data_IF_387837637710
#
_entry.id   IF_387837637710
#
_cell.length_a   1.000
_cell.length_b   1.000
_cell.length_c   1.000
_cell.angle_alpha   90.00
_cell.angle_beta   90.00
_cell.angle_gamma   90.00
#
_symmetry.space_group_name_H-M   'P 1'
#
loop_
_entity.id
_entity.type
_entity.pdbx_description
1 polymer ?
#
# COMPACT_ATOMS: atom_id res chain seq x y z
N UNK A 1 -15.81 -6.29 -11.65
CA UNK A 1 -15.21 -4.59 -11.91
C UNK A 1 -16.88 -3.43 -11.71
N UNK A 2 -18.21 -4.08 -12.54
CA UNK A 2 -18.62 -2.94 -12.24
C UNK A 2 -19.35 -2.26 -10.66
N UNK A 3 -18.94 -3.00 -9.51
CA UNK A 3 -18.92 -2.56 -8.22
C UNK A 3 -18.65 -1.67 -7.65
N UNK A 4 -17.41 -1.48 -7.89
CA UNK A 4 -16.16 -0.50 -7.68
C UNK A 4 -16.50 0.79 -8.49
N UNK A 5 -17.64 1.01 -9.56
CA UNK A 5 -17.72 2.02 -9.88
C UNK A 5 -18.99 2.89 -9.62
N UNK A 6 -19.93 1.74 -8.84
CA UNK A 6 -20.69 2.72 -8.27
C UNK A 6 -20.84 3.53 -6.75
N UNK A 7 -19.48 3.38 -5.74
CA UNK A 7 -19.19 3.81 -4.84
C UNK A 7 -17.49 4.03 -5.07
N UNK A 8 -17.28 4.24 -6.40
CA UNK A 8 -16.66 5.24 -6.58
C UNK A 8 -15.72 6.69 -5.96
N UNK A 9 -16.58 7.33 -6.22
CA UNK A 9 -16.42 8.66 -5.57
C UNK A 9 -16.12 8.45 -3.67
N UNK A 10 -16.71 7.59 -2.88
CA UNK A 10 -16.81 7.29 -1.58
C UNK A 10 -15.09 6.21 -1.45
N UNK A 11 -14.75 5.50 -2.34
CA UNK A 11 -13.68 4.99 -2.18
C UNK A 11 -12.23 5.97 -2.74
N UNK A 12 -12.73 6.81 -3.56
CA UNK A 12 -11.42 8.14 -3.52
C UNK A 12 -11.53 9.52 -2.58
N UNK A 13 -12.74 9.30 -1.92
CA UNK A 13 -12.28 10.54 -0.87
C UNK A 13 -11.87 9.65 0.43
N UNK A 14 -11.84 8.70 0.76
CA UNK A 14 -11.32 7.72 1.57
C UNK A 14 -9.57 7.84 1.85
N UNK A 15 -9.58 7.84 0.39
CA UNK A 15 -7.93 6.98 -0.48
C UNK A 15 -7.86 8.49 0.03
N UNK A 16 -7.93 9.62 -0.39
CA UNK A 16 -7.21 11.02 0.00
C UNK A 16 -6.90 11.58 1.02
N UNK A 17 -8.45 11.19 2.02
CA UNK A 17 -7.98 11.30 3.47
C UNK A 17 -6.82 10.76 4.16
N UNK A 18 -7.05 9.38 3.46
CA UNK A 18 -5.73 8.43 4.45
C UNK A 18 -4.02 8.72 3.46
N UNK A 19 -4.32 9.54 2.49
CA UNK A 19 -3.32 10.13 2.04
C UNK A 19 -2.46 11.22 2.53
N UNK A 20 -3.62 12.38 2.74
CA UNK A 20 -3.15 13.32 3.42
C UNK A 20 -2.69 13.23 4.50
N UNK A 21 -3.46 12.15 5.34
CA UNK A 21 -3.38 12.08 7.38
C UNK A 21 -1.26 11.28 6.80
N UNK A 22 -1.76 10.42 5.99
CA UNK A 22 -0.26 9.52 5.69
C UNK A 22 1.44 10.33 5.45
N UNK A 23 1.09 11.39 4.70
CA UNK A 23 1.86 12.43 4.66
C UNK A 23 1.77 13.10 4.97
N UNK A 24 0.81 13.83 6.00
CA UNK A 24 0.98 14.55 7.35
C UNK A 24 2.28 13.79 8.33
N UNK A 25 1.35 12.73 8.94
CA UNK A 25 2.26 11.80 9.86
C UNK A 25 3.88 11.31 9.88
N UNK A 26 3.98 11.51 8.09
CA UNK A 26 5.48 11.05 7.57
C UNK A 26 6.54 12.40 7.82
N UNK A 27 5.58 13.46 7.12
CA UNK A 27 6.53 14.88 7.60
C UNK A 27 6.61 15.45 8.73
N UNK A 28 5.85 14.99 9.87
CA UNK A 28 5.97 15.22 11.25
C UNK A 28 6.88 14.35 11.61
N UNK A 29 7.27 13.33 11.72
CA UNK A 29 7.94 12.01 11.76
C UNK A 29 9.48 12.29 11.48
N UNK A 30 9.16 12.28 10.48
CA UNK A 30 10.73 12.77 9.00
C UNK A 30 11.45 13.56 9.71
N UNK A 31 10.67 14.94 9.72
CA UNK A 31 11.18 16.38 10.31
C UNK A 31 11.77 16.24 11.24
N UNK A 32 10.75 15.92 12.57
CA UNK A 32 11.35 15.63 13.64
C UNK A 32 12.62 14.59 14.10
N UNK A 33 12.66 13.70 13.67
CA UNK A 33 13.65 12.75 13.58
C UNK A 33 15.02 13.16 13.46
N UNK A 34 14.67 13.97 12.37
CA UNK A 34 16.01 14.60 11.43
C UNK A 34 16.41 15.95 12.53
N UNK A 35 15.58 16.51 13.16
CA UNK A 35 16.23 17.89 14.07
C UNK A 35 16.52 17.05 14.96
N UNK A 36 16.56 16.03 15.76
CA UNK A 36 17.49 15.18 16.37
C UNK A 36 18.52 14.45 16.35
N UNK A 37 18.67 14.45 14.69
CA UNK A 37 19.83 14.32 13.97
C UNK A 37 20.75 14.97 13.97
N UNK A 38 20.45 16.49 13.79
CA UNK A 38 20.43 17.49 13.03
C UNK A 38 21.74 18.47 13.95
N UNK A 39 21.99 17.82 15.49
CA UNK A 39 23.06 18.11 16.25
C UNK A 39 24.43 17.72 15.66
N UNK A 40 24.46 16.60 14.64
CA UNK A 40 25.71 16.03 14.50
C UNK A 40 26.55 16.04 12.93
N UNK A 41 25.61 16.19 11.64
CA UNK A 41 26.21 17.11 10.35
C UNK A 41 25.46 18.04 9.83
N UNK A 42 25.90 18.98 9.15
CA UNK A 42 25.50 19.49 8.21
C UNK A 42 24.66 20.75 8.66
N UNK A 43 25.05 22.16 8.48
CA UNK A 43 24.55 23.25 8.22
C UNK A 43 24.55 23.13 6.52
N UNK A 44 23.26 23.37 5.56
CA UNK A 44 22.91 24.19 4.66
C UNK A 44 22.22 25.27 4.94
N UNK A 45 23.00 26.42 4.11
CA UNK A 45 22.44 27.52 4.32
C UNK A 45 20.98 27.78 3.85
N UNK A 46 20.54 26.95 2.86
CA UNK A 46 19.90 27.02 1.81
C UNK A 46 18.71 26.21 1.92
N UNK A 47 18.26 25.56 2.92
CA UNK A 47 16.52 25.40 3.25
C UNK A 47 16.66 23.47 2.97
N UNK A 48 17.51 23.34 2.05
CA UNK A 48 17.16 22.18 1.50
C UNK A 48 17.51 20.96 1.91
N UNK A 49 16.74 20.00 2.42
CA UNK A 49 16.52 18.59 2.98
C UNK A 49 17.35 17.16 1.53
N UNK A 50 18.18 16.68 2.29
CA UNK A 50 18.37 15.24 1.46
C UNK A 50 17.49 14.33 2.26
N UNK A 51 16.47 13.99 1.00
CA UNK A 51 15.24 12.81 1.66
C UNK A 51 15.62 11.76 0.51
N UNK A 52 15.61 10.23 1.67
CA UNK A 52 15.40 9.22 0.99
C UNK A 52 14.17 8.78 0.34
N UNK A 53 13.81 8.36 -0.90
CA UNK A 53 12.20 8.44 -1.24
C UNK A 53 11.94 6.77 -0.57
N UNK A 54 12.52 5.64 -1.27
CA UNK A 54 11.40 4.79 -0.75
C UNK A 54 10.96 4.44 0.35
N UNK A 55 12.03 4.75 2.06
CA UNK A 55 11.55 4.87 3.34
C UNK A 55 10.30 5.82 3.40
N UNK A 56 10.15 6.68 2.68
CA UNK A 56 8.89 8.01 2.55
C UNK A 56 7.39 7.37 2.04
N UNK A 57 8.14 6.93 0.68
CA UNK A 57 6.66 6.38 0.14
C UNK A 57 6.34 5.07 0.72
N UNK A 58 6.89 4.22 0.75
CA UNK A 58 6.94 3.12 1.44
C UNK A 58 5.90 2.58 2.98
N UNK A 59 5.74 3.74 3.75
CA UNK A 59 4.97 3.77 4.72
C UNK A 59 3.52 4.57 3.97
N UNK A 60 3.27 5.10 3.97
CA UNK A 60 2.17 6.32 2.85
C UNK A 60 1.53 4.82 1.76
N UNK A 61 1.76 3.73 1.23
CA UNK A 61 1.59 3.25 -0.03
C UNK A 61 1.09 1.72 1.09
N UNK A 62 1.83 1.69 1.95
CA UNK A 62 0.79 0.49 2.95
C UNK A 62 -0.27 0.81 3.77
N UNK A 63 -0.11 2.13 4.30
CA UNK A 63 -1.58 2.73 4.65
C UNK A 63 -2.52 2.63 3.62
N UNK A 64 -2.47 3.86 2.52
CA UNK A 64 -3.24 4.07 1.65
C UNK A 64 -4.09 2.41 0.47
N UNK A 65 -2.98 1.68 0.64
CA UNK A 65 -3.57 0.13 -0.20
C UNK A 65 -3.97 -0.59 1.03
N UNK A 66 -3.65 -0.41 2.25
CA UNK A 66 -3.87 -0.75 3.42
C UNK A 66 -5.44 -0.73 3.46
N UNK A 67 -5.88 0.65 3.69
CA UNK A 67 -7.20 1.29 3.91
C UNK A 67 -8.05 0.70 2.76
N UNK A 68 -7.53 0.43 1.68
CA UNK A 68 -8.77 -0.52 0.66
C UNK A 68 -8.74 -1.89 0.87
N UNK A 69 -7.84 -2.30 1.51
CA UNK A 69 -7.49 -3.98 1.53
C UNK A 69 -8.76 -4.32 2.92
N UNK A 70 -8.43 -3.55 4.36
CA UNK A 70 -8.75 -3.62 5.55
C UNK A 70 -9.62 -3.21 5.84
N UNK A 71 -9.51 -1.79 5.75
CA UNK A 71 -9.97 -0.77 6.39
C UNK A 71 -9.83 -0.32 7.33
N UNK A 72 -10.32 1.17 8.02
CA UNK A 72 -9.75 1.60 9.26
C UNK A 72 -10.64 0.96 10.38
N UNK A 73 -9.37 0.98 11.18
CA UNK A 73 -8.21 1.05 11.86
C UNK A 73 -7.03 0.80 11.63
N UNK A 74 -7.21 -0.61 10.88
CA UNK A 74 -6.27 -1.57 11.10
C UNK A 74 -5.34 -1.43 10.11
N UNK A 75 -5.45 -0.62 8.92
CA UNK A 75 -4.75 -0.14 8.03
C UNK A 75 -3.55 0.97 8.32
N UNK A 76 -4.09 1.82 9.67
CA UNK A 76 -2.54 3.19 10.49
C UNK A 76 -2.16 1.79 11.27
N UNK A 77 -2.49 0.93 11.87
CA UNK A 77 -1.84 -0.32 12.87
C UNK A 77 -0.27 -0.32 12.44
N UNK A 78 0.69 0.12 13.50
CA UNK A 78 1.87 0.21 13.12
C UNK A 78 2.79 -1.26 13.22
N UNK A 79 2.10 -2.46 13.55
CA UNK A 79 2.30 -3.40 13.19
C UNK A 79 2.14 -4.12 11.65
N UNK A 80 0.79 -3.56 11.42
CA UNK A 80 0.27 -3.65 10.27
C UNK A 80 1.23 -3.43 9.15
N UNK A 81 1.26 -2.25 9.05
CA UNK A 81 2.66 -1.35 8.21
C UNK A 81 3.71 -2.69 8.15
N UNK A 82 4.20 -2.74 9.08
CA UNK A 82 5.85 -3.02 9.56
C UNK A 82 5.70 -4.61 8.69
N UNK A 83 3.93 -5.21 8.85
CA UNK A 83 4.10 -6.94 8.91
C UNK A 83 4.15 -6.85 6.96
N UNK A 84 2.92 -6.10 6.46
CA UNK A 84 2.62 -5.56 5.29
C UNK A 84 3.60 -5.39 4.40
N UNK A 85 4.87 -4.41 5.06
CA UNK A 85 5.52 -3.89 4.21
C UNK A 85 6.98 -4.85 4.10
N UNK A 86 7.46 -4.52 2.53
CA UNK A 86 7.94 -5.50 2.07
C UNK A 86 7.73 -7.03 1.88
N UNK A 87 6.35 -7.85 1.70
CA UNK A 87 5.75 -9.02 2.27
C UNK A 87 6.43 -9.78 0.88
N UNK A 88 6.64 -8.76 -0.08
CA UNK A 88 7.16 -9.36 -1.61
C UNK A 88 8.54 -9.62 -1.67
N UNK A 89 9.53 -8.73 -1.00
CA UNK A 89 10.60 -8.71 -0.58
C UNK A 89 10.84 -10.23 0.18
N UNK A 90 10.25 -10.16 1.40
CA UNK A 90 9.90 -11.20 2.20
C UNK A 90 10.36 -12.79 1.61
N UNK A 91 9.15 -12.83 0.61
CA UNK A 91 8.94 -13.77 -0.25
C UNK A 91 10.04 -14.31 -1.47
N UNK A 92 10.41 -13.22 -1.98
CA UNK A 92 11.18 -13.45 -3.19
C UNK A 92 12.24 -13.73 -2.51
N UNK A 93 13.14 -13.51 -1.29
CA UNK A 93 14.17 -14.21 -0.41
C UNK A 93 13.98 -15.56 -0.17
N UNK A 94 12.76 -15.43 0.42
CA UNK A 94 12.59 -16.63 0.77
C UNK A 94 12.54 -17.92 0.30
N UNK A 95 11.90 -17.87 -1.57
CA UNK A 95 11.66 -18.74 -2.85
C UNK A 95 13.38 -18.53 -3.19
N UNK A 96 14.02 -17.18 -3.38
CA UNK A 96 15.65 -18.03 -3.57
C UNK A 96 16.56 -18.87 -2.82
N UNK A 97 15.97 -18.50 -1.38
CA UNK A 97 17.32 -19.48 -0.43
C UNK A 97 16.43 -21.21 -0.79
N UNK A 98 15.03 -21.17 -0.95
CA UNK A 98 14.68 -22.46 -1.29
C UNK A 98 14.74 -23.12 -3.01
N UNK A 99 15.12 -22.33 -3.63
CA UNK A 99 15.44 -22.25 -5.17
C UNK A 99 16.77 -23.28 -4.93
N UNK A 100 17.40 -22.64 -3.96
CA UNK A 100 19.19 -23.78 -3.56
C UNK A 100 19.25 -24.78 -3.83
N UNK A 101 18.20 -25.51 -2.80
CA UNK A 101 17.82 -26.81 -2.92
C UNK A 101 16.82 -27.50 -3.92
N UNK A 102 17.68 -29.22 -3.81
CA UNK A 102 16.48 -30.20 -4.46
C UNK A 102 15.23 -30.29 -3.95
N UNK A 103 13.94 -30.46 -4.41
CA UNK A 103 12.49 -30.44 -3.75
C UNK A 103 12.48 -31.13 -2.55
N UNK A 104 12.93 -32.19 -2.60
CA UNK A 104 12.37 -33.45 -1.26
C UNK A 104 13.44 -32.87 0.11
N UNK A 105 14.29 -31.61 0.36
CA UNK A 105 15.02 -31.51 1.14
C UNK A 105 13.95 -29.95 1.96
N UNK A 106 13.62 -29.68 0.33
CA UNK A 106 12.46 -28.02 1.01
C UNK A 106 11.59 -28.38 2.36
N UNK A 107 10.65 -29.49 2.41
CA UNK A 107 10.04 -29.65 3.54
C UNK A 107 10.54 -29.32 4.84
N UNK A 108 11.54 -29.72 5.20
CA UNK A 108 12.62 -30.25 6.07
C UNK A 108 13.40 -28.72 6.61
N UNK A 109 14.23 -28.05 5.26
CA UNK A 109 14.83 -26.97 5.90
C UNK A 109 14.28 -25.63 5.54
N UNK A 110 12.83 -26.00 4.63
CA UNK A 110 12.34 -24.43 5.06
C UNK A 110 13.20 -23.96 6.25
N UNK A 111 12.13 -24.60 7.60
CA UNK A 111 12.08 -23.89 9.09
C UNK A 111 13.44 -23.62 9.30
N UNK A 112 14.46 -23.68 8.83
CA UNK A 112 15.63 -23.73 9.46
C UNK A 112 16.06 -21.78 8.39
N UNK A 113 15.78 -21.58 7.32
CA UNK A 113 15.93 -20.55 6.77
C UNK A 113 15.42 -19.23 7.30
N UNK A 114 16.19 -18.19 7.68
CA UNK A 114 16.11 -17.07 8.08
C UNK A 114 14.98 -16.67 7.62
N UNK A 115 15.08 -16.78 6.34
CA UNK A 115 14.34 -15.51 5.04
C UNK A 115 12.75 -15.96 5.11
N UNK A 116 12.75 -17.56 4.98
CA UNK A 116 10.95 -17.84 5.05
C UNK A 116 11.02 -17.80 6.71
N UNK A 117 11.41 -17.77 8.01
CA UNK A 117 10.87 -17.44 9.16
C UNK A 117 10.80 -16.20 8.75
N UNK A 118 10.90 -15.28 8.81
CA UNK A 118 10.74 -13.78 8.25
C UNK A 118 9.53 -13.79 7.50
N UNK A 119 9.43 -14.55 6.55
CA UNK A 119 8.23 -13.90 5.61
C UNK A 119 6.99 -14.56 6.84
N UNK A 120 7.16 -16.13 7.06
CA UNK A 120 6.03 -16.56 8.12
C UNK A 120 5.63 -16.14 9.43
N UNK A 121 6.47 -15.22 10.00
CA UNK A 121 6.25 -14.14 10.93
C UNK A 121 5.47 -12.85 10.51
N UNK A 122 6.25 -12.36 9.30
CA UNK A 122 4.70 -11.51 8.58
C UNK A 122 3.50 -11.63 8.24
N UNK A 123 3.45 -13.29 7.96
CA UNK A 123 2.19 -13.69 7.26
C UNK A 123 0.97 -14.10 9.28
N UNK A 124 1.89 -14.84 9.54
CA UNK A 124 1.81 -14.85 11.42
C UNK A 124 0.76 -13.49 11.59
N UNK A 125 1.77 -12.11 11.93
CA UNK A 125 1.32 -11.12 12.24
C UNK A 125 -0.30 -10.46 11.02
N UNK A 126 0.19 -10.56 10.29
CA UNK A 126 -1.06 -10.23 9.09
C UNK A 126 -2.30 -11.02 9.42
N UNK A 127 -2.42 -12.15 9.72
CA UNK A 127 -3.36 -13.43 10.03
C UNK A 127 -3.95 -12.78 11.32
N UNK A 128 -3.04 -12.72 12.20
CA UNK A 128 -3.78 -12.02 13.44
C UNK A 128 -4.44 -10.74 13.63
N UNK A 129 -4.04 -9.77 13.00
CA UNK A 129 -4.72 -8.50 12.44
C UNK A 129 -5.88 -8.59 11.53
N UNK A 130 -5.66 -9.52 10.25
CA UNK A 130 -7.04 -9.68 9.56
C UNK A 130 -8.26 -10.73 10.41
N UNK A 131 -7.83 -11.58 10.77
CA UNK A 131 -8.62 -12.85 11.12
C UNK A 131 -10.03 -12.30 11.92
N UNK A 132 -9.70 -11.15 13.09
CA UNK A 132 -10.43 -10.80 13.68
C UNK A 132 -11.94 -10.14 13.06
N UNK A 133 -11.08 -9.27 12.18
CA UNK A 133 -12.22 -8.20 11.09
C UNK A 133 -12.80 -9.65 10.29
N UNK A 134 -12.14 -10.19 9.66
CA UNK A 134 -12.94 -11.82 8.93
C UNK A 134 -14.27 -12.01 9.69
N UNK A 135 -13.49 -12.88 10.94
CA UNK A 135 -14.50 -12.87 11.85
C UNK A 135 -15.66 -12.31 12.22
N UNK A 136 -15.89 -10.96 11.86
CA UNK A 136 -16.60 -9.97 12.82
C UNK A 136 -17.71 -10.00 11.28
N UNK A 137 -16.77 -9.42 9.87
CA UNK A 137 -17.64 -9.25 8.56
C UNK A 137 -18.85 -10.32 8.47
N UNK A 138 -18.53 -11.91 8.96
CA UNK A 138 -19.08 -13.04 9.04
C UNK A 138 -19.98 -13.56 9.74
N UNK A 139 -20.36 -12.62 10.74
CA UNK A 139 -21.72 -12.41 11.56
C UNK A 139 -22.79 -11.01 11.20
N UNK A 140 -21.77 -10.29 10.97
CA UNK A 140 -22.67 -9.29 9.86
C UNK A 140 -23.78 -9.62 8.36
N UNK A 141 -25.18 -9.09 7.94
CA UNK A 141 -25.41 -9.30 7.27
C UNK A 141 -25.18 -8.90 6.47
N UNK A 142 -25.23 -9.10 4.93
CA UNK A 142 -24.41 -9.36 3.60
C UNK A 142 -24.85 -7.66 3.49
N UNK A 143 -25.71 -7.06 3.69
CA UNK A 143 -26.04 -5.69 3.50
C UNK A 143 -25.36 -4.70 4.05
N UNK A 144 -24.86 -5.11 5.42
CA UNK A 144 -23.88 -4.22 6.25
C UNK A 144 -22.81 -4.03 6.15
N UNK A 145 -22.02 -5.02 5.28
CA UNK A 145 -20.80 -5.08 4.83
C UNK A 145 -20.45 -4.34 4.56
N UNK A 146 -18.92 -3.20 4.93
CA UNK A 146 -18.11 -2.21 4.36
C UNK A 146 -17.90 -3.15 2.61
N UNK A 147 -17.99 -2.04 1.81
CA UNK A 147 -17.34 -2.57 0.42
C UNK A 147 -15.64 -1.94 0.55
N UNK A 148 -15.33 -2.68 0.69
CA UNK A 148 -13.61 -2.86 1.29
C UNK A 148 -13.23 -4.46 0.12
N UNK A 149 -12.18 -4.39 0.00
CA UNK A 149 -11.55 -6.00 -0.70
C UNK A 149 -11.76 -6.96 0.12
N UNK A 150 -12.17 -7.31 1.41
CA UNK A 150 -12.50 -8.13 2.57
C UNK A 150 -14.37 -8.44 1.93
N UNK A 151 -15.16 -7.40 2.02
CA UNK A 151 -16.37 -7.21 1.57
C UNK A 151 -16.58 -8.05 0.24
N UNK A 152 -15.56 -7.12 -0.52
CA UNK A 152 -15.40 -7.89 -2.13
C UNK A 152 -15.17 -9.48 -2.26
N UNK A 153 -14.41 -9.87 -1.55
CA UNK A 153 -13.77 -10.96 -1.75
C UNK A 153 -15.30 -12.37 -1.15
N UNK A 154 -15.65 -11.57 -0.17
CA UNK A 154 -17.37 -12.41 0.59
C UNK A 154 -18.05 -12.21 -0.62
N UNK A 155 -18.49 -11.32 -1.22
CA UNK A 155 -19.32 -11.38 -2.26
C UNK A 155 -18.73 -12.27 -3.31
N UNK A 156 -17.72 -12.33 -3.71
CA UNK A 156 -17.43 -13.11 -4.93
C UNK A 156 -16.67 -14.88 -4.06
N UNK A 157 -17.12 -15.56 -3.38
CA UNK A 157 -16.50 -16.07 -2.51
C UNK A 157 -17.73 -17.14 -2.69
N UNK A 158 -17.62 -18.50 -2.77
CA UNK A 158 -18.30 -19.40 -3.25
C UNK A 158 -17.93 -20.77 -2.47
N UNK A 159 -19.46 -20.97 -1.64
CA UNK A 159 -18.97 -22.84 -1.00
C UNK A 159 -18.41 -22.88 0.19
N UNK A 160 -17.05 -23.31 0.41
CA UNK A 160 -16.63 -23.44 1.89
C UNK A 160 -15.76 -22.16 2.01
N UNK A 161 -15.31 -21.64 0.88
CA UNK A 161 -14.41 -20.52 0.76
C UNK A 161 -14.88 -19.28 1.28
N UNK A 162 -16.04 -19.12 1.27
CA UNK A 162 -16.95 -17.72 1.36
C UNK A 162 -17.45 -17.61 3.13
N UNK A 163 -16.91 -19.04 3.89
CA UNK A 163 -17.47 -19.20 5.39
C UNK A 163 -15.75 -19.75 6.32
N UNK A 164 -14.80 -19.57 5.09
CA UNK A 164 -13.73 -20.49 5.94
C UNK A 164 -12.51 -18.92 5.84
N UNK A 165 -12.95 -18.61 7.14
CA UNK A 165 -11.59 -17.70 7.79
C UNK A 165 -10.06 -17.79 7.20
N UNK A 166 -9.00 -18.85 6.95
CA UNK A 166 -7.87 -19.10 6.74
C UNK A 166 -7.84 -18.47 5.40
N UNK A 167 -9.02 -19.25 4.23
CA UNK A 167 -9.19 -18.73 3.40
C UNK A 167 -9.14 -17.40 2.87
N UNK A 168 -9.99 -17.05 3.68
CA UNK A 168 -10.15 -15.37 3.36
C UNK A 168 -8.87 -14.39 3.80
N UNK A 169 -8.25 -15.05 5.17
CA UNK A 169 -6.94 -14.19 5.47
C UNK A 169 -5.76 -14.35 4.52
N UNK A 170 -5.86 -15.52 3.86
CA UNK A 170 -5.35 -16.09 2.76
C UNK A 170 -4.81 -15.23 1.77
N UNK A 171 -6.02 -15.10 1.61
CA UNK A 171 -6.47 -14.09 -0.17
C UNK A 171 -6.45 -12.69 0.27
N UNK A 172 -6.09 -12.27 1.60
CA UNK A 172 -5.90 -10.61 2.30
C UNK A 172 -4.37 -10.87 2.02
N UNK A 173 -3.44 -11.81 2.49
CA UNK A 173 -2.18 -11.84 2.36
C UNK A 173 -1.49 -12.12 0.96
N UNK A 174 -2.21 -12.35 0.10
CA UNK A 174 -1.93 -12.64 -1.50
C UNK A 174 -2.37 -11.21 -2.68
N UNK A 175 -3.07 -10.69 -1.74
CA UNK A 175 -3.31 -9.57 -2.38
C UNK A 175 -2.33 -8.21 -1.50
N UNK A 176 -2.14 -8.25 -0.59
CA UNK A 176 -0.83 -7.22 -0.63
C UNK A 176 0.42 -7.79 -0.91
N UNK A 177 0.92 -9.02 -1.09
CA UNK A 177 1.91 -9.38 -1.45
C UNK A 177 1.72 -8.62 -3.14
N UNK A 178 0.34 -8.76 -3.91
CA UNK A 178 0.55 -8.73 -5.33
C UNK A 178 0.77 -7.08 -5.66
N UNK A 179 0.16 -6.27 -4.71
CA UNK A 179 0.02 -4.84 -4.89
C UNK A 179 1.42 -4.09 -3.91
N UNK A 180 1.53 -4.35 -3.07
CA UNK A 180 2.47 -3.60 -1.91
C UNK A 180 4.19 -2.63 -3.03
N UNK A 181 4.67 -3.82 -3.55
CA UNK A 181 6.15 -3.68 -4.01
C UNK A 181 5.32 -3.25 -5.30
N UNK A 182 4.73 -3.45 -6.29
CA UNK A 182 4.29 -2.94 -7.39
C UNK A 182 4.15 -1.49 -7.40
N UNK A 183 2.91 -0.71 -6.50
CA UNK A 183 2.82 0.63 -6.29
C UNK A 183 4.12 0.93 -5.69
N UNK A 184 4.81 0.55 -4.75
CA UNK A 184 6.11 1.72 -4.43
C UNK A 184 7.08 1.99 -5.24
N UNK A 185 7.11 0.94 -6.27
CA UNK A 185 8.42 0.97 -7.03
C UNK A 185 7.66 1.54 -8.28
N UNK A 186 6.37 1.50 -8.77
CA UNK A 186 5.77 2.41 -9.61
C UNK A 186 6.16 4.47 -9.50
N UNK A 187 5.54 3.95 -8.02
CA UNK A 187 5.70 5.41 -7.36
C UNK A 187 7.35 6.13 -7.54
N UNK A 188 8.01 5.25 -7.18
CA UNK A 188 9.65 5.28 -6.86
C UNK A 188 10.40 5.83 -8.39
N UNK A 189 9.83 5.22 -9.26
CA UNK A 189 10.09 5.29 -10.90
C UNK A 189 9.76 6.82 -11.55
N UNK A 190 8.43 7.11 -11.28
CA UNK A 190 7.57 8.27 -11.58
C UNK A 190 8.32 9.75 -11.17
N UNK A 191 8.89 9.60 -9.77
CA UNK A 191 9.74 10.59 -8.62
C UNK A 191 10.87 10.99 -9.57
N UNK A 192 11.44 9.41 -10.03
CA UNK A 192 12.99 10.05 -10.53
C UNK A 192 12.71 10.51 -11.84
N UNK A 193 11.25 9.93 -12.74
CA UNK A 193 11.74 10.47 -14.24
C UNK A 193 11.21 11.76 -13.73
N UNK A 194 10.25 12.14 -12.76
CA UNK A 194 9.87 13.46 -12.74
C UNK A 194 11.10 14.50 -12.31
N UNK A 195 12.25 13.90 -10.99
CA UNK A 195 13.46 14.45 -10.86
C UNK A 195 14.49 15.10 -12.04
N UNK A 196 14.03 14.44 -13.23
CA UNK A 196 14.89 14.30 -14.55
C UNK A 196 14.02 15.12 -16.07
N UNK A 197 12.99 15.02 -15.41
CA UNK A 197 12.25 16.21 -16.27
C UNK A 197 11.69 17.15 -16.11
N UNK A 198 12.06 18.36 -15.74
CA UNK A 198 11.34 19.43 -15.29
C UNK A 198 10.02 20.35 -15.75
N UNK A 199 10.46 20.05 -17.42
CA UNK A 199 9.40 19.88 -18.41
C UNK A 199 8.29 19.91 -18.38
N UNK A 200 7.94 18.47 -18.03
CA UNK A 200 7.02 17.28 -17.41
C UNK A 200 6.63 17.79 -15.94
N UNK A 201 6.85 18.31 -15.24
CA UNK A 201 6.94 18.80 -13.97
C UNK A 201 5.51 20.03 -13.60
N UNK A 202 5.82 21.02 -14.51
CA UNK A 202 5.10 22.11 -14.80
C UNK A 202 3.34 21.69 -15.42
N UNK A 203 3.59 21.27 -16.53
CA UNK A 203 2.87 20.38 -17.50
C UNK A 203 2.36 19.76 -16.54
N UNK A 204 2.36 19.08 -15.78
CA UNK A 204 1.54 18.30 -14.88
C UNK A 204 0.64 19.18 -13.56
N UNK A 205 1.58 19.79 -12.89
CA UNK A 205 1.05 20.66 -12.28
C UNK A 205 0.01 22.01 -12.29
N UNK A 206 -0.40 22.38 -13.74
CA UNK A 206 -1.02 23.20 -14.60
C UNK A 206 -2.56 22.17 -14.25
N UNK A 207 -1.56 20.91 -14.98
CA UNK A 207 -3.47 20.05 -15.21
C UNK A 207 -4.10 20.01 -13.84
N UNK A 208 -3.13 19.63 -12.90
CA UNK A 208 -4.05 18.77 -11.68
C UNK A 208 -4.73 20.57 -11.32
N UNK A 209 -3.72 21.18 -10.86
CA UNK A 209 -4.58 22.94 -10.87
C UNK A 209 -5.65 23.06 -11.30
N UNK A 210 -6.22 23.17 -12.51
CA UNK A 210 -6.78 23.27 -13.74
C UNK A 210 -8.12 22.01 -13.61
N UNK A 211 -7.65 20.89 -12.98
CA UNK A 211 -8.52 20.06 -12.66
C UNK A 211 -9.48 20.04 -11.70
N UNK A 212 -8.50 21.02 -10.39
CA UNK A 212 -9.19 20.73 -9.55
C UNK A 212 -9.69 22.20 -8.81
N UNK A 213 -9.60 22.93 -9.95
CA UNK A 213 -9.94 24.73 -9.77
C UNK A 213 -11.52 24.45 -10.02
N UNK A 214 -12.58 23.45 -9.94
CA UNK A 214 -13.70 23.95 -10.20
C UNK A 214 -14.44 22.46 -8.70
N UNK A 215 -13.51 21.62 -8.12
CA UNK A 215 -13.79 20.56 -7.17
C UNK A 215 -12.83 21.01 -5.78
N UNK A 216 -13.67 21.26 -4.75
CA UNK A 216 -12.91 20.71 -3.32
C UNK A 216 -12.61 19.70 -2.90
N UNK A 217 -12.47 18.83 -3.54
CA UNK A 217 -12.22 17.81 -3.70
C UNK A 217 -12.03 16.54 -4.66
N UNK A 218 -11.16 15.75 -4.30
CA UNK A 218 -10.37 14.53 -5.50
C UNK A 218 -11.63 13.90 -5.45
N UNK A 219 -12.26 13.82 -6.93
CA UNK A 219 -12.59 12.82 -7.62
C UNK A 219 -12.58 11.72 -8.84
N UNK A 220 -13.30 11.03 -8.97
CA UNK A 220 -12.80 10.27 -10.20
C UNK A 220 -13.10 11.32 -11.37
N UNK A 221 -14.39 11.64 -11.35
CA UNK A 221 -14.08 13.06 -12.16
C UNK A 221 -13.00 13.85 -12.31
N UNK A 222 -12.23 14.14 -11.71
CA UNK A 222 -11.45 15.22 -11.45
C UNK A 222 -9.95 14.78 -11.64
N UNK A 223 -10.25 13.09 -11.83
CA UNK A 223 -8.96 12.18 -12.24
C UNK A 223 -8.73 12.26 -13.40
N UNK A 224 -10.44 11.82 -13.99
CA UNK A 224 -10.36 11.76 -15.82
C UNK A 224 -10.15 13.21 -16.08
N UNK A 225 -10.14 13.88 -15.59
CA UNK A 225 -9.56 15.35 -16.27
C UNK A 225 -8.12 15.66 -16.70
N UNK A 226 -7.64 15.00 -15.88
CA UNK A 226 -6.20 14.36 -15.64
C UNK A 226 -5.05 13.64 -16.73
N UNK A 227 -5.32 13.99 -18.16
CA UNK A 227 -4.82 13.07 -19.25
C UNK A 227 -3.24 13.12 -19.29
N UNK A 228 -2.55 13.95 -19.34
CA UNK A 228 -1.01 14.02 -18.83
C UNK A 228 -0.31 13.01 -17.63
N UNK A 229 -0.88 13.08 -16.44
CA UNK A 229 -1.08 12.51 -15.34
C UNK A 229 -1.11 11.60 -15.86
N UNK A 230 -2.01 10.95 -16.17
CA UNK A 230 -2.30 9.73 -16.64
C UNK A 230 -1.26 9.44 -18.24
N UNK A 231 -1.05 9.67 -18.73
CA UNK A 231 0.04 9.54 -19.94
C UNK A 231 1.61 9.32 -19.25
N UNK A 232 1.94 10.22 -18.34
CA UNK A 232 3.40 10.27 -18.08
C UNK A 232 3.21 9.13 -16.89
N UNK A 233 2.17 8.35 -16.16
CA UNK A 233 2.46 7.44 -15.25
C UNK A 233 2.37 6.17 -16.57
N UNK A 234 2.03 5.83 -17.30
CA UNK A 234 2.06 5.05 -18.59
C UNK A 234 3.33 4.69 -19.26
N UNK A 235 3.91 5.56 -19.74
CA UNK A 235 4.54 5.83 -20.29
C UNK A 235 6.44 5.44 -19.09
N UNK A 236 6.05 5.96 -17.95
CA UNK A 236 7.44 5.47 -16.65
C UNK A 236 6.87 3.49 -16.72
N UNK A 237 5.57 3.30 -16.28
CA UNK A 237 5.37 2.15 -15.99
C UNK A 237 5.30 0.78 -17.63
#
# INVERSE_FOLDING_TARGET
>A
MGSLKRDGEHVVSVIDEEIEQSFKEWEDGYFQSTKDKRHTNRNTSDGWTDISMNPCLRPLVNRTFGRVLVGAPTCSDPDWVTAASGVGIKLMLAARDLRGFHAWLRPLIKHVLPNYRILMAARRKLAEKIAPIVRERLLQDRAQRPHDMIGYQFQHSAGWRATDVDFQVGQIFDNVFAGDNQIVNALLQCVYDLASLPECQQLMRDEICNALSQSEAITLESLSRMPKVDSFMKEVL
#
